data_IF_729468382274
#
_entry.id   IF_729468382274
#
_cell.length_a   1.000
_cell.length_b   1.000
_cell.length_c   1.000
_cell.angle_alpha   90.00
_cell.angle_beta   90.00
_cell.angle_gamma   90.00
#
_symmetry.space_group_name_H-M   'P 1'
#
loop_
_entity.id
_entity.type
_entity.pdbx_description
1 polymer ?
#
# COMPACT_ATOMS: atom_id res chain seq x y z
N UNK A 1 15.36 -26.52 -20.70
CA UNK A 1 15.91 -27.31 -18.94
C UNK A 1 15.72 -26.00 -18.23
N UNK A 2 14.37 -25.25 -18.24
CA UNK A 2 14.78 -24.21 -17.26
C UNK A 2 14.88 -24.12 -15.94
N UNK A 3 15.57 -24.34 -14.84
CA UNK A 3 16.11 -25.03 -13.44
C UNK A 3 14.89 -24.59 -12.24
N UNK A 4 15.10 -25.06 -11.46
CA UNK A 4 14.06 -24.91 -10.19
C UNK A 4 15.00 -23.85 -9.22
N UNK A 5 15.67 -23.51 -10.05
CA UNK A 5 16.82 -21.89 -9.32
C UNK A 5 15.74 -20.61 -9.05
N UNK A 6 15.06 -20.84 -10.10
CA UNK A 6 13.85 -19.07 -10.21
C UNK A 6 12.78 -19.38 -10.05
N UNK A 7 12.24 -20.16 -8.73
CA UNK A 7 11.44 -20.56 -7.64
C UNK A 7 11.83 -19.96 -6.51
N UNK A 8 13.32 -20.33 -5.95
CA UNK A 8 14.00 -20.42 -4.89
C UNK A 8 14.28 -18.53 -4.72
N UNK A 9 14.94 -17.95 -5.99
CA UNK A 9 14.79 -16.39 -6.17
C UNK A 9 13.80 -15.71 -5.42
N UNK A 10 13.21 -16.32 -5.96
CA UNK A 10 11.30 -15.28 -5.95
C UNK A 10 10.83 -15.56 -4.81
N UNK A 11 10.82 -16.92 -4.26
CA UNK A 11 10.70 -16.73 -2.45
C UNK A 11 11.01 -16.44 -1.62
N UNK A 12 12.67 -16.27 -1.92
CA UNK A 12 13.68 -15.74 -1.23
C UNK A 12 13.59 -14.42 -1.02
N UNK A 13 13.36 -13.54 -2.50
CA UNK A 13 13.02 -12.02 -2.15
C UNK A 13 11.41 -11.77 -1.77
N UNK A 14 10.09 -12.53 -1.94
CA UNK A 14 9.23 -12.47 -0.88
C UNK A 14 9.07 -11.80 0.44
N UNK A 15 10.18 -13.39 0.85
CA UNK A 15 10.48 -13.57 2.39
C UNK A 15 11.20 -12.43 2.96
N UNK A 16 11.99 -11.76 1.79
CA UNK A 16 12.77 -10.27 2.40
C UNK A 16 11.86 -9.46 2.07
N UNK A 17 11.35 -9.07 1.80
CA UNK A 17 9.74 -8.11 1.53
C UNK A 17 9.09 -7.76 2.74
N UNK A 18 8.54 -9.16 3.04
CA UNK A 18 7.95 -9.83 4.34
C UNK A 18 8.98 -9.33 6.00
N UNK A 19 10.13 -9.82 5.87
CA UNK A 19 10.98 -9.54 6.95
C UNK A 19 11.35 -7.96 7.27
N UNK A 20 11.68 -7.62 6.31
CA UNK A 20 11.72 -5.62 6.31
C UNK A 20 10.52 -5.37 7.30
N UNK A 21 9.81 -5.16 6.56
CA UNK A 21 8.34 -4.84 7.29
C UNK A 21 7.97 -5.78 8.24
N UNK A 22 8.72 -6.50 8.76
CA UNK A 22 8.41 -6.93 10.36
C UNK A 22 9.28 -6.21 11.67
N UNK A 23 10.97 -5.98 10.43
CA UNK A 23 11.72 -5.14 11.80
C UNK A 23 12.13 -3.41 11.89
N UNK A 24 11.46 -2.82 11.05
CA UNK A 24 11.24 -1.24 10.36
C UNK A 24 9.86 -1.15 11.16
N UNK A 25 10.04 0.08 11.93
CA UNK A 25 8.31 0.06 12.71
C UNK A 25 7.43 0.23 11.64
N UNK A 26 6.18 -0.04 12.39
CA UNK A 26 4.77 -0.26 11.10
C UNK A 26 5.09 1.23 10.46
N UNK A 27 5.28 1.47 9.20
CA UNK A 27 5.42 2.55 8.32
C UNK A 27 4.10 2.91 8.52
N UNK A 28 3.45 3.82 8.82
CA UNK A 28 1.95 4.71 8.92
C UNK A 28 1.62 4.69 7.42
N UNK A 29 0.87 2.94 7.02
CA UNK A 29 0.12 3.08 5.95
C UNK A 29 -0.67 3.98 5.86
N UNK A 30 -1.72 4.59 4.61
CA UNK A 30 -1.79 5.93 4.05
C UNK A 30 -3.19 5.05 3.02
N UNK A 31 -4.72 5.38 3.21
CA UNK A 31 -5.65 4.57 2.44
C UNK A 31 -6.06 6.02 1.46
N UNK A 32 -6.72 6.16 0.12
CA UNK A 32 -7.16 7.18 -0.06
C UNK A 32 -8.50 6.77 -0.66
N UNK A 33 -9.21 7.84 -0.38
CA UNK A 33 -10.82 8.02 -0.32
C UNK A 33 -11.20 8.85 -1.70
N UNK A 34 -11.77 8.27 -2.84
CA UNK A 34 -12.05 8.97 -4.10
C UNK A 34 -13.63 9.42 -3.20
N UNK A 35 -13.47 10.80 -4.26
CA UNK A 35 -14.95 11.51 -3.61
C UNK A 35 -15.51 11.99 -5.09
N UNK A 36 -16.73 12.29 -5.59
CA UNK A 36 -17.47 12.36 -6.34
C UNK A 36 -17.62 14.09 -6.30
N UNK A 37 -18.61 14.44 -7.37
CA UNK A 37 -18.75 16.09 -7.26
C UNK A 37 -19.65 16.54 -5.87
N UNK A 38 -20.36 15.92 -5.74
CA UNK A 38 -20.85 16.21 -4.27
C UNK A 38 -20.36 15.58 -3.04
N UNK A 39 -18.72 15.13 -3.15
CA UNK A 39 -18.21 15.01 -2.01
C UNK A 39 -18.74 13.76 -1.33
N UNK A 40 -19.03 13.01 -1.64
CA UNK A 40 -19.67 11.51 -1.23
C UNK A 40 -18.54 10.52 -1.80
N UNK A 41 -18.37 9.80 -0.85
CA UNK A 41 -17.26 8.34 -1.01
C UNK A 41 -17.57 7.66 -1.88
N UNK A 42 -16.88 7.26 -3.08
CA UNK A 42 -17.20 6.26 -3.96
C UNK A 42 -16.29 5.35 -3.99
N UNK A 43 -15.19 5.56 -3.56
CA UNK A 43 -13.69 4.32 -3.55
C UNK A 43 -12.98 4.49 -2.51
N UNK A 44 -12.42 3.29 -2.03
CA UNK A 44 -11.21 3.50 -1.15
C UNK A 44 -9.67 2.73 -1.91
N UNK A 45 -8.63 3.17 -1.77
CA UNK A 45 -7.56 2.77 -2.56
C UNK A 45 -6.12 2.08 -1.64
N UNK A 46 -5.80 1.81 -1.47
CA UNK A 46 -4.50 1.81 -0.57
C UNK A 46 -4.21 -0.27 -0.54
N UNK A 47 -3.49 -0.72 0.33
CA UNK A 47 -2.89 0.63 1.47
C UNK A 47 -1.66 1.39 0.40
N UNK A 48 -0.86 2.43 1.07
CA UNK A 48 0.16 3.06 0.08
C UNK A 48 0.98 3.19 1.65
N UNK A 49 2.28 3.65 1.26
CA UNK A 49 3.71 3.53 1.93
C UNK A 49 3.90 4.78 2.60
N UNK A 50 3.24 5.98 1.55
CA UNK A 50 2.90 7.01 2.54
C UNK A 50 1.94 7.88 1.79
N UNK A 51 1.57 8.93 2.06
CA UNK A 51 0.65 10.15 1.62
C UNK A 51 1.39 10.51 0.42
N UNK A 52 2.63 10.71 0.18
CA UNK A 52 3.21 11.03 -0.84
C UNK A 52 2.74 10.34 -2.40
N UNK A 53 3.28 8.89 -1.83
CA UNK A 53 2.66 7.94 -2.61
C UNK A 53 0.98 8.04 -3.07
N UNK A 54 0.43 8.08 -2.44
CA UNK A 54 -1.08 8.34 -2.43
C UNK A 54 -1.56 9.39 -3.43
N UNK A 55 -0.73 10.42 -3.30
CA UNK A 55 -1.09 11.73 -3.81
C UNK A 55 -0.49 11.43 -5.28
N UNK A 56 0.55 10.79 -5.37
CA UNK A 56 0.95 10.57 -6.72
C UNK A 56 0.05 9.78 -7.84
N UNK A 57 -0.63 8.37 -6.65
CA UNK A 57 -1.32 7.61 -7.66
C UNK A 57 -2.37 8.51 -7.68
N UNK A 58 -3.29 9.10 -7.23
CA UNK A 58 -4.21 9.72 -7.62
C UNK A 58 -3.96 10.70 -8.57
N UNK A 59 -3.22 11.48 -8.49
CA UNK A 59 -2.46 12.33 -10.15
C UNK A 59 -2.27 11.44 -11.46
N UNK A 60 -1.98 10.77 -11.22
CA UNK A 60 -1.65 9.33 -12.57
C UNK A 60 -3.33 9.25 -12.46
N UNK A 61 -3.85 8.95 -11.77
CA UNK A 61 -5.52 8.48 -11.92
C UNK A 61 -6.44 9.34 -12.44
N UNK A 62 -5.72 10.87 -12.36
CA UNK A 62 -6.93 12.23 -12.90
C UNK A 62 -7.88 12.19 -11.47
N UNK A 63 -7.36 11.94 -10.01
CA UNK A 63 -8.38 11.56 -9.74
C UNK A 63 -7.90 13.25 -8.69
N UNK A 64 -8.76 14.06 -8.77
CA UNK A 64 -9.07 15.41 -8.17
C UNK A 64 -9.87 15.43 -6.78
N UNK A 65 -10.90 14.71 -6.50
CA UNK A 65 -11.05 14.93 -5.48
C UNK A 65 -11.43 13.49 -4.37
N UNK A 66 -10.38 13.61 -3.08
CA UNK A 66 -9.84 12.70 -2.52
C UNK A 66 -9.93 13.20 -0.91
N UNK A 67 -9.50 12.24 -0.15
CA UNK A 67 -9.41 12.62 1.23
C UNK A 67 -8.34 11.44 1.58
N UNK A 68 -6.99 11.82 2.38
CA UNK A 68 -6.26 10.52 2.98
C UNK A 68 -6.63 10.14 3.94
N UNK A 69 -6.30 8.80 4.58
CA UNK A 69 -6.98 8.58 5.90
C UNK A 69 -5.09 7.60 6.33
N UNK A 70 -5.09 7.94 7.64
CA UNK A 70 -3.87 6.92 8.25
C UNK A 70 -4.51 5.74 8.27
N UNK A 71 -4.14 4.65 7.70
CA UNK A 71 -4.56 3.12 8.21
C UNK A 71 -3.30 2.60 9.21
N UNK A 72 -3.94 2.33 10.57
CA UNK A 72 -3.46 2.12 11.64
C UNK A 72 -4.17 0.48 11.25
N UNK A 73 -2.70 -0.29 10.42
CA UNK A 73 -3.03 -1.87 10.82
C UNK A 73 -2.77 -1.64 12.22
N UNK A 74 -3.73 -3.11 12.59
CA UNK A 74 -3.50 -3.50 14.14
C UNK A 74 -2.67 -3.88 14.66
N UNK A 75 -1.82 -3.53 15.05
CA UNK A 75 -0.50 -4.42 15.31
C UNK A 75 -1.16 -5.30 16.02
N UNK A 76 -1.13 -7.06 15.69
CA UNK A 76 -1.27 -7.80 15.82
C UNK A 76 -0.43 -8.72 17.25
N UNK A 77 -0.96 -8.00 18.49
CA UNK A 77 -0.99 -8.07 19.85
C UNK A 77 -0.60 -10.11 19.36
N UNK A 78 0.43 -10.38 19.18
CA UNK A 78 0.65 -12.12 19.50
C UNK A 78 1.01 -12.12 21.01
#
# INVERSE_FOLDING_TARGET
>A
MTGPYHLAATQSRATATMTLHRTVRPAPLVGLMVLDEQSQPTRIVGPFASETTARQWAAENRVTAYQLWPLEVPGRRS
#
